data_IF_609015147606
#
_entry.id   IF_609015147606
#
_cell.length_a   1.000
_cell.length_b   1.000
_cell.length_c   1.000
_cell.angle_alpha   90.00
_cell.angle_beta   90.00
_cell.angle_gamma   90.00
#
_symmetry.space_group_name_H-M   'P 1'
#
loop_
_entity.id
_entity.type
_entity.pdbx_description
1 polymer ?
#
# COMPACT_ATOMS: atom_id res chain seq x y z
N UNK A 1 -14.85 -14.85 -14.50
CA UNK A 1 -15.81 -14.79 -13.50
C UNK A 1 -15.98 -14.34 -12.82
N UNK A 2 -17.12 -13.80 -12.91
CA UNK A 2 -17.10 -12.36 -11.70
C UNK A 2 -17.73 -12.70 -10.85
N UNK A 3 -16.70 -13.04 -9.43
CA UNK A 3 -16.94 -13.43 -8.48
C UNK A 3 -17.99 -12.84 -7.38
N UNK A 4 -19.39 -13.26 -7.30
CA UNK A 4 -20.49 -12.70 -6.21
C UNK A 4 -19.86 -12.34 -4.97
N UNK A 5 -20.10 -10.93 -5.10
CA UNK A 5 -20.03 -9.54 -3.80
C UNK A 5 -20.24 -10.35 -2.48
N UNK A 6 -21.71 -11.04 -2.71
CA UNK A 6 -22.14 -11.86 -1.02
C UNK A 6 -21.74 -12.87 -1.08
N UNK A 7 -21.03 -13.55 -2.11
CA UNK A 7 -20.42 -15.01 -1.50
C UNK A 7 -19.00 -15.02 -0.99
N UNK A 8 -18.46 -13.88 -1.39
CA UNK A 8 -17.06 -13.47 -0.74
C UNK A 8 -17.14 -12.81 0.10
N UNK A 9 -18.15 -12.26 0.51
CA UNK A 9 -18.69 -11.75 2.05
C UNK A 9 -19.24 -12.61 2.80
N UNK A 10 -19.62 -13.55 2.31
CA UNK A 10 -19.97 -14.88 3.30
C UNK A 10 -18.98 -15.31 4.10
N UNK A 11 -18.10 -15.80 2.68
CA UNK A 11 -17.07 -16.68 3.29
C UNK A 11 -15.58 -15.95 3.86
N UNK A 12 -15.52 -14.12 4.11
CA UNK A 12 -14.56 -13.27 4.36
C UNK A 12 -15.06 -13.52 6.09
N UNK A 13 -16.87 -12.79 6.54
CA UNK A 13 -17.24 -13.29 7.38
C UNK A 13 -17.09 -13.82 8.42
N UNK A 14 -17.01 -15.65 7.62
CA UNK A 14 -16.44 -16.71 8.33
C UNK A 14 -15.27 -16.96 8.92
N UNK A 15 -14.21 -16.38 7.94
CA UNK A 15 -12.69 -16.11 8.67
C UNK A 15 -12.66 -15.18 9.48
N UNK A 16 -13.24 -13.80 9.30
CA UNK A 16 -13.09 -12.99 10.51
C UNK A 16 -13.70 -13.26 11.66
N UNK A 17 -15.00 -14.04 11.95
CA UNK A 17 -15.53 -14.51 13.28
C UNK A 17 -14.59 -15.63 13.87
N UNK A 18 -14.33 -16.24 13.33
CA UNK A 18 -12.93 -17.50 13.28
C UNK A 18 -11.88 -16.47 14.19
N UNK A 19 -11.17 -16.14 13.55
CA UNK A 19 -10.51 -15.12 13.79
C UNK A 19 -10.13 -13.98 15.37
N UNK A 20 -11.38 -13.35 15.31
CA UNK A 20 -12.00 -12.90 16.38
C UNK A 20 -11.99 -13.69 17.95
N UNK A 21 -12.70 -14.84 17.60
CA UNK A 21 -12.74 -15.77 18.56
C UNK A 21 -11.34 -16.22 19.03
N UNK A 22 -10.47 -16.59 18.29
CA UNK A 22 -8.85 -16.50 18.13
C UNK A 22 -8.44 -15.59 18.77
N UNK A 23 -8.63 -14.23 19.02
CA UNK A 23 -7.93 -12.91 19.68
C UNK A 23 -7.21 -12.56 18.16
N UNK A 24 -7.09 -13.18 17.20
CA UNK A 24 -5.73 -12.88 16.09
C UNK A 24 -6.42 -11.23 15.70
N UNK A 25 -7.84 -11.12 15.37
CA UNK A 25 -8.03 -9.82 14.70
C UNK A 25 -9.20 -9.34 15.91
N UNK A 26 -9.42 -7.99 15.63
CA UNK A 26 -10.22 -6.46 15.98
C UNK A 26 -11.24 -6.38 15.22
N UNK A 27 -11.68 -6.94 14.62
CA UNK A 27 -12.90 -6.42 13.56
C UNK A 27 -14.40 -6.27 14.61
N UNK A 28 -15.40 -5.49 14.11
CA UNK A 28 -15.92 -5.32 15.02
C UNK A 28 -17.21 -6.22 14.47
N UNK A 29 -18.19 -6.82 15.85
CA UNK A 29 -19.22 -8.12 15.62
C UNK A 29 -20.06 -6.93 14.50
N UNK A 30 -20.18 -5.55 14.83
CA UNK A 30 -21.22 -5.37 13.23
C UNK A 30 -20.95 -5.50 11.97
N UNK A 31 -19.27 -5.67 11.84
CA UNK A 31 -18.31 -5.47 10.41
C UNK A 31 -19.09 -7.64 10.23
N UNK A 32 -18.35 -7.88 10.95
CA UNK A 32 -18.64 -9.79 10.68
C UNK A 32 -20.13 -9.93 10.41
N UNK A 33 -21.23 -9.52 11.64
CA UNK A 33 -22.38 -9.62 11.30
C UNK A 33 -22.78 -9.28 9.76
N UNK A 34 -22.56 -8.04 9.53
CA UNK A 34 -23.17 -7.46 8.13
C UNK A 34 -22.61 -8.18 6.58
N UNK A 35 -21.46 -8.72 6.56
CA UNK A 35 -20.69 -9.72 5.96
C UNK A 35 -21.51 -10.67 6.08
N UNK A 36 -21.76 -11.14 7.28
CA UNK A 36 -22.77 -13.23 7.23
C UNK A 36 -23.92 -12.59 6.65
N UNK A 37 -24.51 -12.14 6.91
CA UNK A 37 -25.76 -11.75 6.43
C UNK A 37 -25.95 -11.27 5.13
N UNK A 38 -25.15 -10.66 4.27
CA UNK A 38 -25.47 -9.81 2.97
C UNK A 38 -25.91 -8.47 3.13
N UNK A 39 -25.82 -8.05 4.28
CA UNK A 39 -26.20 -6.30 4.13
C UNK A 39 -24.73 -5.36 3.83
N UNK A 40 -25.92 -5.28 2.30
CA UNK A 40 -25.02 -4.61 0.94
C UNK A 40 -24.01 -3.29 1.61
N UNK A 41 -24.59 -2.02 2.86
CA UNK A 41 -23.87 -1.24 2.69
C UNK A 41 -22.58 -1.61 3.68
N UNK A 42 -22.40 -2.37 4.35
CA UNK A 42 -21.11 -3.21 5.34
C UNK A 42 -20.27 -4.07 4.16
N UNK A 43 -20.95 -4.19 3.27
CA UNK A 43 -20.15 -5.52 2.27
C UNK A 43 -19.44 -4.21 1.71
N UNK A 44 -20.53 -3.13 1.09
CA UNK A 44 -19.45 -2.33 -0.16
C UNK A 44 -18.12 -1.21 1.05
N UNK A 45 -18.56 -1.13 2.25
CA UNK A 45 -17.35 -0.71 2.78
C UNK A 45 -15.72 -1.40 3.41
N UNK A 46 -16.67 -2.48 3.50
CA UNK A 46 -15.90 -3.96 3.79
C UNK A 46 -14.40 -3.66 2.38
N UNK A 47 -14.94 -3.66 1.12
CA UNK A 47 -14.42 -3.96 -0.29
C UNK A 47 -14.01 -2.62 -0.73
N UNK A 48 -14.14 -1.17 0.08
CA UNK A 48 -13.65 -0.03 -0.46
C UNK A 48 -12.09 -0.30 -0.29
N UNK A 49 -11.62 -1.20 -1.08
CA UNK A 49 -10.13 -1.01 -0.80
C UNK A 49 -9.64 0.06 -2.50
N UNK A 50 -9.16 1.45 -2.00
CA UNK A 50 -8.82 1.84 -3.44
C UNK A 50 -7.87 1.59 -4.34
N UNK A 51 -7.81 0.79 -5.97
CA UNK A 51 -6.96 0.14 -6.23
C UNK A 51 -5.74 0.65 -7.03
N UNK A 52 -4.71 0.44 -6.47
CA UNK A 52 -3.32 1.03 -7.54
C UNK A 52 -3.15 0.34 -8.13
N UNK A 53 -3.33 1.03 -9.51
CA UNK A 53 -3.32 1.00 -11.04
C UNK A 53 -1.67 0.62 -11.27
N UNK A 54 -1.76 -0.51 -12.55
CA UNK A 54 -0.64 -0.85 -13.00
C UNK A 54 -0.08 1.13 -13.43
N UNK A 55 -0.69 1.93 -13.99
CA UNK A 55 -0.54 3.06 -14.34
C UNK A 55 0.69 3.98 -13.41
N UNK A 56 -0.13 3.89 -12.25
CA UNK A 56 0.72 4.40 -10.98
C UNK A 56 1.62 3.66 -10.79
N UNK A 57 1.74 2.27 -10.65
CA UNK A 57 2.73 1.77 -10.62
C UNK A 57 4.41 2.26 -11.02
N UNK A 58 3.74 1.92 -12.42
CA UNK A 58 4.77 2.85 -13.68
C UNK A 58 5.19 4.30 -13.22
N UNK A 59 4.31 5.11 -13.04
CA UNK A 59 4.32 6.25 -12.73
C UNK A 59 5.61 6.84 -11.83
N UNK A 60 5.48 5.77 -10.83
CA UNK A 60 6.66 5.75 -9.41
C UNK A 60 7.53 5.48 -9.90
N UNK A 61 7.86 4.21 -11.22
CA UNK A 61 9.12 3.68 -11.67
C UNK A 61 9.84 4.38 -12.53
N UNK A 62 8.77 5.37 -13.04
CA UNK A 62 9.43 6.49 -14.29
C UNK A 62 10.19 7.28 -13.52
N UNK A 63 9.60 7.86 -12.25
CA UNK A 63 10.54 8.84 -11.32
C UNK A 63 11.97 8.36 -10.73
N UNK A 64 11.87 6.97 -10.23
CA UNK A 64 12.65 6.50 -9.54
C UNK A 64 14.19 6.25 -10.54
N UNK A 65 13.32 5.40 -11.32
CA UNK A 65 14.26 5.10 -12.60
C UNK A 65 16.01 6.00 -13.33
N UNK A 66 15.38 7.41 -12.76
CA UNK A 66 16.91 7.85 -13.26
C UNK A 66 18.03 8.24 -12.22
N UNK A 67 17.60 7.89 -11.02
CA UNK A 67 18.00 7.35 -9.94
C UNK A 67 18.99 6.15 -9.71
N UNK A 68 18.14 5.29 -9.94
CA UNK A 68 18.96 3.60 -10.19
C UNK A 68 19.30 3.56 -10.97
N UNK A 69 19.88 4.43 -12.51
CA UNK A 69 20.28 3.84 -13.35
C UNK A 69 21.61 4.89 -13.86
N UNK A 70 21.38 6.10 -12.65
CA UNK A 70 22.89 6.54 -12.63
C UNK A 70 23.04 6.92 -11.51
N UNK A 71 24.54 6.41 -11.33
CA UNK A 71 25.46 6.48 -9.78
C UNK A 71 26.02 8.11 -9.21
N UNK A 72 25.62 8.93 -10.45
CA UNK A 72 26.16 10.45 -10.15
C UNK A 72 24.28 11.10 -9.34
N UNK A 73 23.55 10.75 -10.19
CA UNK A 73 22.03 11.23 -10.14
C UNK A 73 22.06 10.42 -8.59
N UNK A 74 21.78 9.29 -8.00
CA UNK A 74 22.10 8.51 -7.00
C UNK A 74 22.82 8.92 -6.03
N UNK A 75 23.87 9.89 -6.10
CA UNK A 75 25.03 9.85 -5.37
C UNK A 75 24.37 11.45 -4.79
N UNK A 76 23.46 12.33 -5.58
CA UNK A 76 22.96 13.85 -5.31
C UNK A 76 21.69 13.62 -4.61
N UNK A 77 21.26 12.22 -4.74
CA UNK A 77 19.85 12.16 -4.13
C UNK A 77 19.81 12.12 -2.65
N UNK A 78 19.17 12.79 -2.14
CA UNK A 78 19.05 13.13 -0.74
C UNK A 78 17.83 12.66 0.08
N UNK A 79 16.90 12.38 -0.62
CA UNK A 79 15.47 11.93 0.25
C UNK A 79 13.91 11.90 -1.08
N UNK A 80 12.92 11.48 -0.23
CA UNK A 80 11.64 12.02 -0.97
C UNK A 80 11.30 12.78 -1.51
N UNK A 81 11.93 14.42 -0.85
CA UNK A 81 11.50 15.83 -1.24
C UNK A 81 12.16 15.90 -2.64
N UNK A 82 13.35 15.06 -3.56
CA UNK A 82 13.58 15.48 -4.37
C UNK A 82 12.91 14.26 -5.49
N UNK A 83 11.92 14.26 -5.46
CA UNK A 83 11.43 12.95 -6.49
C UNK A 83 9.39 13.64 -6.10
N UNK A 84 9.26 14.09 -4.66
CA UNK A 84 8.06 14.64 -4.11
C UNK A 84 7.08 15.22 -5.58
N UNK A 85 7.76 16.38 -6.01
CA UNK A 85 7.18 17.24 -7.07
C UNK A 85 6.93 16.64 -8.17
N UNK A 86 7.74 15.75 -8.78
CA UNK A 86 7.49 14.90 -9.78
C UNK A 86 6.87 13.30 -9.71
N UNK A 87 6.43 12.97 -8.66
CA UNK A 87 5.25 12.50 -7.86
C UNK A 87 3.80 12.73 -8.13
N UNK A 88 3.61 14.17 -7.90
CA UNK A 88 2.57 15.17 -7.53
C UNK A 88 2.28 15.09 -8.95
N UNK A 89 3.19 16.02 -10.18
CA UNK A 89 3.13 16.22 -11.47
C UNK A 89 2.50 14.93 -11.98
N UNK A 90 2.55 13.42 -11.98
CA UNK A 90 2.24 12.66 -12.15
C UNK A 90 0.83 12.01 -11.36
N UNK A 91 0.23 12.62 -10.77
CA UNK A 91 -0.84 12.71 -10.10
C UNK A 91 -0.84 11.55 -9.11
N UNK A 92 0.33 10.87 -8.52
CA UNK A 92 0.79 10.19 -7.37
C UNK A 92 0.77 11.37 -5.88
N UNK A 93 -0.55 10.50 -5.29
CA UNK A 93 -0.15 11.51 -4.16
C UNK A 93 0.43 10.78 -2.70
N UNK A 94 1.32 11.36 -1.83
CA UNK A 94 2.05 10.84 -0.92
C UNK A 94 1.68 9.53 -0.38
N UNK A 95 0.55 9.35 0.01
CA UNK A 95 -0.10 7.82 0.52
C UNK A 95 0.53 6.73 -0.59
N UNK A 96 -0.34 7.34 -1.95
CA UNK A 96 -0.34 6.20 -2.92
C UNK A 96 1.49 6.12 -3.00
N UNK A 97 2.23 7.15 -3.16
CA UNK A 97 3.49 6.72 -3.32
C UNK A 97 4.04 5.86 -1.91
N UNK A 98 3.83 5.83 -0.82
CA UNK A 98 4.14 5.25 0.10
C UNK A 98 4.17 3.61 0.05
N UNK A 99 2.90 3.62 -0.51
CA UNK A 99 2.05 2.14 -0.46
C UNK A 99 3.00 1.38 -1.85
N UNK A 100 3.27 2.12 -2.62
CA UNK A 100 3.70 1.60 -4.01
C UNK A 100 5.51 1.72 -3.76
N UNK A 101 5.83 2.70 -3.26
CA UNK A 101 7.67 2.14 -2.69
C UNK A 101 7.62 1.17 -1.67
N UNK A 102 7.07 1.25 -0.70
CA UNK A 102 6.91 -0.05 -0.04
C UNK A 102 6.51 -1.53 -0.87
N UNK A 103 5.50 -1.59 -1.72
CA UNK A 103 5.76 -2.40 -2.44
C UNK A 103 6.90 -2.91 -3.35
N UNK A 104 7.41 -2.07 -3.76
CA UNK A 104 8.63 -2.01 -4.67
C UNK A 104 9.67 -2.51 -4.06
N UNK A 105 10.44 -1.56 -2.69
CA UNK A 105 11.01 -2.30 -1.70
C UNK A 105 11.25 -3.53 -1.30
N UNK A 106 9.79 -4.40 -1.02
CA UNK A 106 9.90 -5.57 -0.37
C UNK A 106 9.82 -6.36 -1.63
N UNK A 107 9.83 -6.36 -2.80
CA UNK A 107 10.29 -6.73 -4.21
C UNK A 107 11.53 -7.03 -4.30
N UNK A 108 12.50 -5.99 -3.54
CA UNK A 108 13.66 -5.30 -3.82
C UNK A 108 14.02 -4.98 -4.82
N UNK A 109 13.14 -4.13 -5.45
CA UNK A 109 13.33 -3.29 -6.30
C UNK A 109 13.44 -1.49 -6.10
N UNK A 110 14.78 -1.20 -6.55
CA UNK A 110 15.22 0.25 -5.92
C UNK A 110 15.58 0.85 -4.69
N UNK A 111 15.75 -0.94 -4.08
CA UNK A 111 16.18 -0.53 -2.77
C UNK A 111 17.06 0.56 -2.41
N UNK A 112 18.76 0.82 -3.30
CA UNK A 112 19.56 1.86 -3.08
C UNK A 112 18.73 3.12 -2.98
N UNK A 113 17.73 3.40 -3.71
CA UNK A 113 17.51 4.58 -4.17
C UNK A 113 16.47 5.23 -2.88
N UNK A 114 15.58 3.81 -2.76
CA UNK A 114 14.74 3.76 -1.27
C UNK A 114 15.24 4.39 -0.28
N UNK A 115 16.43 3.12 0.26
CA UNK A 115 17.38 3.12 1.69
C UNK A 115 17.59 5.17 1.62
N UNK A 116 18.15 5.66 0.50
CA UNK A 116 18.46 6.62 0.86
C UNK A 116 17.28 7.95 1.37
N UNK A 117 15.79 7.73 1.32
CA UNK A 117 14.44 8.25 1.61
C UNK A 117 14.42 8.16 3.45
N UNK A 118 15.98 7.22 4.32
CA UNK A 118 15.62 7.27 5.16
C UNK A 118 16.63 8.49 5.86
N UNK A 119 16.55 9.65 5.98
CA UNK A 119 17.38 11.06 5.64
C UNK A 119 16.40 12.19 6.18
N UNK A 120 16.90 12.69 6.85
CA UNK A 120 16.19 14.44 7.36
C UNK A 120 15.50 15.31 5.92
N UNK A 121 15.66 14.83 5.04
CA UNK A 121 15.28 15.33 3.34
C UNK A 121 14.07 14.12 2.98
N UNK A 122 13.14 13.83 3.75
CA UNK A 122 12.32 12.97 4.00
C UNK A 122 11.06 13.39 5.27
N UNK A 123 10.07 13.38 5.00
CA UNK A 123 9.04 13.17 5.70
C UNK A 123 8.85 12.01 6.38
N UNK A 124 8.49 12.03 8.16
CA UNK A 124 8.87 11.17 8.39
C UNK A 124 8.31 9.75 8.28
N UNK A 125 7.01 9.57 7.80
CA UNK A 125 6.26 8.59 6.83
C UNK A 125 6.92 8.19 5.56
N UNK A 126 7.94 8.64 4.90
CA UNK A 126 8.46 8.34 4.02
C UNK A 126 10.25 7.72 4.16
N UNK A 127 10.20 7.55 4.90
CA UNK A 127 11.51 7.24 5.94
C UNK A 127 11.75 5.80 5.63
N UNK A 128 10.81 5.16 6.12
CA UNK A 128 11.30 3.26 6.34
C UNK A 128 9.76 2.68 5.43
N UNK A 129 10.45 1.82 4.72
CA UNK A 129 9.08 1.33 3.28
C UNK A 129 9.43 -0.15 3.82
N UNK A 130 9.09 -0.78 5.17
CA UNK A 130 8.72 -2.06 5.08
C UNK A 130 7.44 -2.79 5.69
N UNK A 131 7.28 -4.00 5.48
CA UNK A 131 5.74 -4.51 5.77
C UNK A 131 6.12 -5.07 7.50
N UNK A 132 5.00 -4.14 8.29
CA UNK A 132 5.48 -4.46 9.32
C UNK A 132 5.27 -5.75 10.06
N UNK A 133 5.59 -6.51 10.84
CA UNK A 133 5.93 -8.03 10.84
C UNK A 133 4.04 -8.27 11.31
N UNK A 134 3.28 -7.53 11.37
CA UNK A 134 1.87 -8.10 11.71
C UNK A 134 1.07 -8.24 10.19
N UNK A 135 1.83 -8.41 9.23
CA UNK A 135 1.45 -8.46 7.48
C UNK A 135 2.61 -10.30 7.77
N UNK A 136 2.82 -10.93 8.22
CA UNK A 136 3.31 -12.36 8.38
C UNK A 136 2.78 -13.41 8.69
#
# INVERSE_FOLDING_TARGET
MNVNKFMLAKVIGEILRLQNKLGICGYSEKTIYGLLNGIEPAIDEFFSVEAITQGQVKAVIDVLNPYHLDKEKLSKFKGFYDIEHDLENQGIDRWQAIKILTYLYNNRQFQEVIDKMDSSYSPTECRTFHIDDFEK
#
